data_IF_310024224507
#
_entry.id   IF_310024224507
#
_cell.length_a   1.000
_cell.length_b   1.000
_cell.length_c   1.000
_cell.angle_alpha   90.00
_cell.angle_beta   90.00
_cell.angle_gamma   90.00
#
_symmetry.space_group_name_H-M   'P 1'
#
loop_
_entity.id
_entity.type
_entity.pdbx_description
1 polymer ?
#
# COMPACT_ATOMS: atom_id res chain seq x y z
N UNK A 1 -5.42 -8.84 -36.10
CA UNK A 1 -4.86 -7.93 -36.35
C UNK A 1 -4.81 -8.24 -34.49
N UNK A 2 -3.22 -8.21 -34.09
CA UNK A 2 -3.13 -8.92 -32.52
C UNK A 2 -3.19 -7.66 -31.88
N UNK A 3 -4.11 -7.62 -30.76
CA UNK A 3 -4.08 -6.60 -30.03
C UNK A 3 -3.12 -6.33 -28.67
N UNK A 4 -2.47 -5.61 -29.12
CA UNK A 4 -1.04 -5.11 -28.48
C UNK A 4 -0.98 -4.70 -27.34
N UNK A 5 -2.13 -5.16 -26.14
CA UNK A 5 -2.99 -5.04 -24.77
C UNK A 5 -0.95 -4.75 -23.98
N UNK A 6 -0.33 -3.96 -24.32
CA UNK A 6 0.60 -3.50 -23.12
C UNK A 6 0.45 -2.84 -22.02
N UNK A 7 0.35 -2.93 -21.13
CA UNK A 7 -0.76 -2.72 -19.57
C UNK A 7 0.79 -1.66 -19.28
N UNK A 8 0.32 -0.24 -19.67
CA UNK A 8 0.76 0.55 -19.14
C UNK A 8 1.51 0.56 -17.37
N UNK A 9 2.90 0.36 -17.63
CA UNK A 9 3.61 0.45 -16.59
C UNK A 9 3.52 1.74 -15.68
N UNK A 10 3.04 1.98 -14.69
CA UNK A 10 3.39 3.50 -13.76
C UNK A 10 3.99 3.32 -12.18
N UNK A 11 4.74 4.20 -11.92
CA UNK A 11 5.78 3.54 -10.87
C UNK A 11 5.54 5.13 -10.04
N UNK A 12 5.15 4.49 -9.02
CA UNK A 12 4.87 5.32 -7.53
C UNK A 12 5.46 5.12 -6.39
N UNK A 13 5.73 6.62 -5.74
CA UNK A 13 6.92 6.62 -4.92
C UNK A 13 6.12 6.54 -3.36
N UNK A 14 4.54 7.45 -3.33
CA UNK A 14 4.23 7.09 -2.14
C UNK A 14 3.43 5.76 -1.95
N UNK A 15 2.80 5.56 -2.91
CA UNK A 15 1.73 4.31 -2.92
C UNK A 15 0.62 4.44 -3.47
N UNK A 16 -0.38 3.19 -2.69
CA UNK A 16 -1.71 3.09 -3.52
C UNK A 16 -2.54 2.52 -2.71
N UNK A 17 -4.22 3.21 -2.88
CA UNK A 17 -5.38 2.89 -1.65
C UNK A 17 -6.72 2.74 -2.95
N UNK A 18 -7.09 1.46 -2.46
CA UNK A 18 -8.81 1.15 -2.74
C UNK A 18 -9.30 1.39 -1.59
N UNK A 19 -10.29 1.23 -1.82
CA UNK A 19 -11.49 1.52 -1.10
C UNK A 19 -12.07 3.24 -0.86
N UNK A 20 -12.50 3.06 0.51
CA UNK A 20 -12.28 4.48 1.24
C UNK A 20 -11.28 5.50 0.55
N UNK A 21 -9.66 5.44 0.42
CA UNK A 21 -8.43 5.91 -0.19
C UNK A 21 -9.56 6.56 -1.43
N UNK A 22 -9.11 5.80 -2.06
CA UNK A 22 -9.46 5.62 -3.62
C UNK A 22 -11.05 6.93 -3.74
N UNK A 23 -11.71 6.35 -3.02
CA UNK A 23 -13.09 7.39 -3.09
C UNK A 23 -13.12 8.76 -2.77
N UNK A 24 -12.30 9.13 -1.87
CA UNK A 24 -11.81 10.34 -1.32
C UNK A 24 -10.66 11.08 -2.16
N UNK A 25 -9.89 10.22 -3.00
CA UNK A 25 -9.21 11.00 -3.89
C UNK A 25 -9.88 11.54 -5.24
N UNK A 26 -11.01 10.51 -5.31
CA UNK A 26 -11.89 11.09 -6.23
C UNK A 26 -12.68 12.51 -6.15
N UNK A 27 -13.30 12.04 -5.02
CA UNK A 27 -14.12 13.10 -4.45
C UNK A 27 -13.50 14.57 -4.15
N UNK A 28 -12.33 14.20 -3.39
CA UNK A 28 -11.59 15.28 -2.94
C UNK A 28 -11.46 16.98 -3.42
N UNK A 29 -11.29 16.84 -5.11
CA UNK A 29 -11.12 17.81 -5.78
C UNK A 29 -12.23 18.47 -6.24
N UNK A 30 -13.47 18.01 -5.76
CA UNK A 30 -14.64 18.90 -5.72
C UNK A 30 -14.73 20.10 -4.39
N UNK A 31 -13.82 19.64 -3.06
CA UNK A 31 -13.80 20.40 -2.35
C UNK A 31 -12.20 20.83 -1.97
N UNK A 32 -11.86 21.04 -2.63
CA UNK A 32 -10.54 21.83 -2.61
C UNK A 32 -10.25 23.11 -2.21
N UNK A 33 -11.85 24.06 -1.82
CA UNK A 33 -11.33 25.48 -1.45
C UNK A 33 -12.16 24.91 0.06
N UNK A 34 -12.30 23.78 0.89
CA UNK A 34 -11.85 23.05 1.86
C UNK A 34 -10.42 23.11 2.44
N UNK A 35 -9.51 23.64 1.14
CA UNK A 35 -8.00 22.95 1.83
C UNK A 35 -8.08 21.67 2.39
N UNK A 36 -7.01 21.58 3.14
CA UNK A 36 -6.17 19.87 3.59
C UNK A 36 -7.60 19.37 4.32
N UNK A 37 -8.82 20.26 5.33
CA UNK A 37 -9.71 19.91 5.61
C UNK A 37 -10.24 18.91 5.20
N UNK A 38 -10.72 19.47 3.79
CA UNK A 38 -11.53 18.26 3.16
C UNK A 38 -11.44 16.55 3.21
N UNK A 39 -10.17 16.15 3.51
CA UNK A 39 -9.72 14.49 3.62
C UNK A 39 -10.75 14.59 4.81
N UNK A 40 -10.71 14.88 6.03
CA UNK A 40 -11.27 15.08 7.68
C UNK A 40 -12.64 14.55 7.38
N UNK A 41 -13.23 15.75 6.37
CA UNK A 41 -14.45 15.97 6.19
C UNK A 41 -15.23 14.58 5.10
N UNK A 42 -14.18 14.26 4.02
CA UNK A 42 -14.48 13.22 3.16
C UNK A 42 -14.25 11.72 4.23
N UNK A 43 -13.64 11.76 5.14
CA UNK A 43 -13.33 10.18 5.95
C UNK A 43 -15.01 10.29 6.47
N UNK A 44 -15.07 11.57 7.54
CA UNK A 44 -16.65 11.45 8.16
C UNK A 44 -17.70 11.43 7.25
N UNK A 45 -17.40 11.98 6.10
CA UNK A 45 -18.88 11.51 4.91
C UNK A 45 -18.82 9.96 4.39
N UNK A 46 -17.32 9.15 4.59
CA UNK A 46 -17.57 8.14 4.12
C UNK A 46 -18.03 6.80 5.26
N UNK A 47 -18.04 7.56 6.50
CA UNK A 47 -18.04 6.88 7.71
C UNK A 47 -19.73 6.84 7.82
N UNK A 48 -20.36 7.90 7.78
CA UNK A 48 -22.12 7.81 7.55
C UNK A 48 -22.58 7.32 6.32
N UNK A 49 -21.89 7.11 4.92
CA UNK A 49 -22.19 6.90 3.84
C UNK A 49 -21.30 6.00 3.20
N UNK A 50 -20.77 4.70 3.43
CA UNK A 50 -20.26 3.85 3.49
C UNK A 50 -20.68 2.98 1.82
N UNK A 51 -19.86 3.01 1.00
CA UNK A 51 -19.88 2.68 -0.09
C UNK A 51 -19.24 1.13 0.05
N UNK A 52 -19.34 0.39 -1.20
CA UNK A 52 -19.25 -1.46 -0.71
C UNK A 52 -17.77 -1.31 -2.16
N UNK A 53 -17.06 -1.87 -1.12
CA UNK A 53 -15.63 -2.30 -2.11
C UNK A 53 -15.58 -4.32 -2.14
N UNK A 54 -15.77 -4.67 -2.78
CA UNK A 54 -15.08 -6.44 -2.96
C UNK A 54 -14.61 -6.58 -4.16
N UNK A 55 -14.07 -7.33 -3.09
CA UNK A 55 -12.67 -8.25 -4.25
C UNK A 55 -12.08 -9.26 -4.18
N UNK A 56 -11.13 -9.40 -4.70
CA UNK A 56 -9.78 -10.05 -4.29
C UNK A 56 -8.71 -9.29 -4.40
N UNK A 57 -7.69 -9.52 -2.66
CA UNK A 57 -6.24 -9.58 -2.79
C UNK A 57 -5.47 -10.82 -2.38
N UNK A 58 -4.44 -10.49 -3.49
CA UNK A 58 -3.37 -11.21 -3.45
C UNK A 58 -2.09 -10.92 -3.49
N UNK A 59 -0.99 -11.52 -2.44
CA UNK A 59 -0.06 -10.47 -2.19
C UNK A 59 1.17 -11.77 -1.61
N UNK A 60 2.33 -11.36 -1.82
CA UNK A 60 3.61 -12.33 -1.28
C UNK A 60 4.19 -11.44 -0.17
N UNK A 61 4.10 -12.10 0.63
CA UNK A 61 4.40 -11.67 2.12
C UNK A 61 5.87 -12.09 2.14
N UNK A 62 6.86 -11.28 3.11
CA UNK A 62 8.05 -11.54 3.38
C UNK A 62 7.75 -12.81 4.76
N UNK A 63 8.78 -13.75 4.57
CA UNK A 63 8.57 -14.80 5.35
C UNK A 63 10.38 -15.06 6.10
N UNK A 64 10.33 -14.59 7.29
CA UNK A 64 9.15 -14.46 8.34
C UNK A 64 9.42 -13.23 8.25
N UNK A 65 8.08 -12.54 9.28
CA UNK A 65 7.86 -10.80 8.77
C UNK A 65 8.60 -10.50 9.75
N UNK A 66 9.59 -9.14 9.71
CA UNK A 66 10.40 -8.68 9.97
C UNK A 66 9.42 -7.72 11.13
N UNK A 67 10.50 -7.21 12.29
CA UNK A 67 9.67 -6.44 13.66
C UNK A 67 9.26 -5.15 13.08
N UNK A 68 7.84 -4.92 13.64
CA UNK A 68 7.51 -3.50 12.51
C UNK A 68 8.18 -2.65 13.56
N UNK A 69 8.93 -1.55 13.18
CA UNK A 69 9.74 -0.94 14.07
C UNK A 69 9.25 0.76 12.89
N UNK A 70 8.97 1.90 13.82
CA UNK A 70 8.73 3.28 13.09
C UNK A 70 9.77 3.68 12.32
N UNK A 71 10.05 4.29 11.41
CA UNK A 71 10.99 5.07 10.47
C UNK A 71 12.02 5.72 11.60
N UNK A 72 11.51 7.15 12.53
CA UNK A 72 12.77 6.99 13.69
C UNK A 72 13.31 6.58 14.11
N UNK A 73 12.88 5.12 14.67
CA UNK A 73 13.85 3.98 15.19
C UNK A 73 15.12 3.06 14.49
N UNK A 74 14.92 3.64 13.00
CA UNK A 74 15.36 2.65 11.73
C UNK A 74 16.05 3.38 10.80
N UNK A 75 15.75 4.86 11.14
CA UNK A 75 16.12 6.24 10.12
C UNK A 75 17.55 5.57 9.30
N UNK A 76 18.57 5.31 10.40
CA UNK A 76 20.24 4.96 10.30
C UNK A 76 20.58 3.83 10.51
N UNK A 77 19.88 2.77 10.46
CA UNK A 77 19.97 1.31 10.45
C UNK A 77 20.42 1.06 8.55
N UNK A 78 21.86 1.06 8.70
CA UNK A 78 22.39 0.52 7.86
C UNK A 78 22.87 1.52 6.49
N UNK A 79 22.82 3.01 7.60
CA UNK A 79 22.67 3.89 7.13
C UNK A 79 24.59 3.93 7.46
N UNK A 80 25.59 3.64 6.85
CA UNK A 80 27.03 3.42 7.14
C UNK A 80 27.50 5.00 6.86
N UNK A 81 27.30 5.45 5.73
CA UNK A 81 28.14 7.10 5.41
C UNK A 81 27.06 7.82 4.12
N UNK A 82 26.67 9.00 4.68
CA UNK A 82 26.35 10.16 3.77
C UNK A 82 26.72 9.88 2.17
N UNK A 83 27.87 9.64 2.14
CA UNK A 83 28.33 9.45 0.86
C UNK A 83 28.86 7.85 0.41
N UNK A 84 28.20 7.37 1.14
CA UNK A 84 28.31 5.76 0.86
C UNK A 84 26.93 5.58 0.16
N UNK A 85 26.41 5.32 -0.82
CA UNK A 85 25.03 5.01 -0.97
C UNK A 85 25.17 3.97 -0.87
N UNK A 86 24.06 3.55 0.09
CA UNK A 86 23.47 2.21 0.76
C UNK A 86 22.52 1.84 -1.17
N UNK A 87 23.27 0.76 -1.70
CA UNK A 87 22.77 0.38 -2.80
C UNK A 87 22.02 -0.75 -2.91
N UNK A 88 22.08 -1.58 -1.32
CA UNK A 88 21.42 -2.28 -1.01
C UNK A 88 20.05 -2.96 0.07
N UNK A 89 19.37 -3.67 -0.11
CA UNK A 89 18.50 -3.71 0.66
C UNK A 89 18.27 -4.34 1.60
N UNK A 90 18.12 -3.87 3.08
CA UNK A 90 18.41 -4.32 4.31
C UNK A 90 18.12 -5.49 4.84
N UNK A 91 16.93 -5.91 3.87
CA UNK A 91 16.25 -7.36 4.09
C UNK A 91 16.58 -8.18 3.39
N UNK A 92 17.11 -8.44 2.30
CA UNK A 92 17.64 -9.60 1.16
C UNK A 92 19.26 -9.49 1.68
N UNK A 93 19.26 -11.12 2.26
CA UNK A 93 20.59 -11.86 1.81
C UNK A 93 21.26 -12.35 0.81
N UNK A 94 20.41 -11.12 -0.67
CA UNK A 94 20.03 -11.60 -2.20
C UNK A 94 20.95 -10.46 -2.92
N UNK A 95 22.45 -10.75 -2.86
CA UNK A 95 22.97 -10.29 -3.61
C UNK A 95 22.83 -10.50 -5.06
N UNK A 96 21.73 -11.31 -5.42
CA UNK A 96 21.61 -12.17 -6.93
C UNK A 96 20.70 -11.44 -7.46
N UNK A 97 19.91 -10.37 -6.89
CA UNK A 97 18.69 -9.85 -7.92
C UNK A 97 19.61 -8.67 -8.62
N UNK A 98 20.77 -8.05 -8.28
CA UNK A 98 20.86 -6.64 -8.97
C UNK A 98 21.58 -6.66 -10.31
N UNK A 99 21.68 -7.59 -10.59
CA UNK A 99 22.78 -8.17 -11.76
C UNK A 99 22.17 -9.26 -13.07
N UNK A 100 21.20 -9.21 -12.92
CA UNK A 100 20.36 -9.71 -14.77
C UNK A 100 19.29 -9.80 -14.69
N UNK A 101 18.22 -8.05 -15.15
CA UNK A 101 17.54 -7.81 -15.29
C UNK A 101 16.37 -7.77 -14.06
N UNK A 102 15.72 -6.71 -14.56
CA UNK A 102 14.46 -6.58 -13.43
C UNK A 102 13.44 -7.33 -13.14
N UNK A 103 13.96 -8.19 -12.93
CA UNK A 103 12.82 -9.15 -12.53
C UNK A 103 11.69 -9.34 -11.50
N UNK A 104 10.62 -8.33 -11.89
CA UNK A 104 9.86 -8.57 -10.72
C UNK A 104 9.79 -9.54 -9.91
N UNK A 105 9.20 -8.85 -8.76
CA UNK A 105 9.83 -10.15 -7.62
C UNK A 105 8.63 -11.33 -7.85
N UNK A 106 7.05 -10.96 -8.07
CA UNK A 106 6.10 -11.73 -8.36
C UNK A 106 6.47 -12.94 -10.04
N UNK A 107 7.66 -12.19 -10.67
CA UNK A 107 7.68 -12.82 -11.81
C UNK A 107 8.95 -14.74 -11.02
N UNK A 108 9.68 -14.09 -9.96
CA UNK A 108 10.17 -15.38 -9.34
C UNK A 108 8.94 -15.83 -8.25
N UNK A 109 8.40 -15.26 -8.00
CA UNK A 109 7.30 -15.92 -6.97
C UNK A 109 6.53 -17.20 -7.39
N UNK A 110 6.82 -18.03 -6.93
CA UNK A 110 5.95 -19.25 -7.38
C UNK A 110 4.80 -19.03 -7.04
N UNK A 111 3.47 -20.47 -7.16
CA UNK A 111 2.19 -19.91 -6.64
C UNK A 111 1.98 -20.40 -5.15
N UNK A 112 2.90 -21.36 -4.23
CA UNK A 112 3.19 -21.54 -3.09
C UNK A 112 3.15 -20.28 -2.41
N UNK A 113 4.13 -18.81 -3.12
CA UNK A 113 4.27 -17.72 -2.09
C UNK A 113 3.71 -16.92 -1.98
N UNK A 114 2.15 -16.71 -3.07
CA UNK A 114 1.23 -16.13 -3.00
C UNK A 114 0.53 -16.35 -1.81
N UNK A 115 -0.32 -15.24 -1.14
CA UNK A 115 -1.30 -15.49 -0.03
C UNK A 115 -2.95 -14.30 -0.92
N UNK A 116 -3.52 -15.50 -0.43
CA UNK A 116 -4.97 -14.84 -0.90
C UNK A 116 -6.12 -14.46 -0.35
N UNK A 117 -6.88 -13.90 -0.30
CA UNK A 117 -8.17 -13.57 0.15
C UNK A 117 -9.03 -12.91 -0.76
N UNK A 118 -9.89 -12.97 -0.61
CA UNK A 118 -11.53 -12.48 -1.12
C UNK A 118 -12.53 -12.02 0.25
N UNK A 119 -13.23 -10.75 -0.35
CA UNK A 119 -14.05 -9.96 1.03
C UNK A 119 -14.36 -8.65 0.63
N UNK A 120 -15.47 -8.11 1.51
CA UNK A 120 -15.47 -6.60 1.43
C UNK A 120 -14.51 -5.87 2.40
N UNK A 121 -13.92 -4.63 2.20
CA UNK A 121 -13.18 -3.80 2.50
C UNK A 121 -13.42 -2.64 2.22
N UNK A 122 -13.11 -2.25 3.89
CA UNK A 122 -12.95 -0.59 4.15
C UNK A 122 -11.97 0.15 3.45
N UNK A 123 -11.02 -0.52 3.67
CA UNK A 123 -9.48 -0.04 2.96
C UNK A 123 -8.57 -0.92 2.38
N UNK A 124 -7.88 -0.62 1.11
CA UNK A 124 -6.46 -1.41 1.26
C UNK A 124 -5.94 -0.18 0.95
N UNK A 125 -4.50 -0.26 1.99
CA UNK A 125 -3.34 0.41 1.43
C UNK A 125 -2.15 0.01 1.04
N UNK A 126 -1.59 -0.12 -0.11
CA UNK A 126 -0.11 -0.54 -0.30
C UNK A 126 0.69 0.62 -0.63
N UNK A 127 1.66 0.68 0.47
CA UNK A 127 2.70 1.95 0.88
C UNK A 127 4.29 1.87 0.71
N UNK A 128 4.69 2.58 0.11
CA UNK A 128 5.83 2.79 0.11
C UNK A 128 6.00 3.91 1.45
N UNK A 129 5.78 5.17 1.27
CA UNK A 129 5.97 6.32 1.96
C UNK A 129 4.81 6.50 1.88
N UNK A 130 3.94 6.83 3.45
CA UNK A 130 2.86 7.79 3.68
C UNK A 130 2.72 8.48 5.23
N UNK A 131 2.07 9.14 5.46
CA UNK A 131 1.89 9.47 7.17
C UNK A 131 0.92 8.50 7.86
N UNK A 132 0.24 7.48 6.60
CA UNK A 132 -0.46 6.52 7.81
C UNK A 132 -0.06 5.10 7.71
N UNK A 133 1.09 5.30 7.09
CA UNK A 133 1.93 4.07 7.22
C UNK A 133 3.06 4.14 7.93
N UNK A 134 2.84 3.82 9.53
CA UNK A 134 3.54 4.39 10.62
C UNK A 134 5.08 3.67 10.43
N UNK A 135 5.16 2.00 9.53
CA UNK A 135 6.17 1.19 9.82
C UNK A 135 7.19 1.46 8.58
N UNK A 136 6.68 2.28 7.19
CA UNK A 136 6.86 2.12 5.84
C UNK A 136 8.37 3.01 6.15
N UNK A 137 9.24 2.05 5.17
CA UNK A 137 10.45 2.49 4.56
C UNK A 137 11.42 2.33 3.50
N UNK A 138 11.22 3.76 2.91
CA UNK A 138 11.60 3.65 1.43
C UNK A 138 12.49 2.46 0.77
N UNK A 139 14.00 2.38 1.98
CA UNK A 139 14.83 1.31 2.14
C UNK A 139 14.65 0.20 2.39
N UNK A 140 13.79 -0.43 3.04
CA UNK A 140 13.93 -1.28 3.08
C UNK A 140 13.08 -2.68 2.13
N UNK A 141 13.44 -2.43 0.71
CA UNK A 141 13.26 -3.10 -0.16
C UNK A 141 11.59 -3.66 0.06
N UNK A 142 10.50 -3.39 0.60
CA UNK A 142 9.58 -3.87 0.94
C UNK A 142 8.48 -3.04 0.31
N UNK A 143 6.90 -3.40 0.34
CA UNK A 143 5.72 -2.30 0.37
C UNK A 143 4.91 -2.45 1.91
N UNK A 144 4.55 -1.60 2.24
CA UNK A 144 3.24 -1.90 3.74
C UNK A 144 2.16 -2.12 3.09
N UNK A 145 1.36 -3.52 3.06
CA UNK A 145 0.39 -3.63 2.77
C UNK A 145 -0.55 -3.60 4.47
N UNK A 146 -1.74 -2.64 4.43
CA UNK A 146 -2.56 -2.25 4.93
C UNK A 146 -3.97 -2.61 4.70
N UNK A 147 -4.69 -3.93 5.44
CA UNK A 147 -5.92 -4.24 5.09
C UNK A 147 -6.72 -3.80 6.03
N UNK A 148 -7.93 -3.37 5.56
CA UNK A 148 -8.93 -2.68 6.50
C UNK A 148 -10.04 -3.50 6.22
N UNK A 149 -10.76 -4.51 6.54
CA UNK A 149 -11.78 -5.39 6.72
C UNK A 149 -13.24 -4.97 6.55
N UNK A 150 -14.51 -4.80 5.93
CA UNK A 150 -15.35 -5.25 6.55
C UNK A 150 -15.87 -5.55 7.33
N UNK A 151 -16.65 -5.78 8.70
CA UNK A 151 -16.73 -6.41 9.98
C UNK A 151 -18.65 -6.18 10.10
N UNK A 152 -18.80 -6.52 11.08
CA UNK A 152 -20.41 -6.05 11.23
C UNK A 152 -20.83 -4.66 12.11
N UNK A 153 -21.78 -4.13 12.58
CA UNK A 153 -22.04 -2.89 13.01
C UNK A 153 -20.62 -2.65 13.82
N UNK A 154 -20.71 -3.86 15.24
CA UNK A 154 -20.14 -3.87 16.39
C UNK A 154 -18.49 -3.65 16.09
N UNK A 155 -18.43 -4.47 15.27
CA UNK A 155 -16.88 -4.49 15.13
C UNK A 155 -16.19 -3.50 14.04
N UNK A 156 -17.04 -2.90 13.61
CA UNK A 156 -17.17 -1.36 12.75
C UNK A 156 -16.67 -0.38 13.33
N UNK A 157 -17.77 -0.36 14.68
CA UNK A 157 -17.60 1.24 15.63
C UNK A 157 -16.42 0.56 16.60
N UNK A 158 -16.15 -0.32 17.18
CA UNK A 158 -14.89 -0.72 17.52
C UNK A 158 -13.77 -0.01 17.39
N UNK A 159 -13.83 -0.32 15.53
CA UNK A 159 -12.39 -0.31 14.36
C UNK A 159 -12.36 1.36 14.47
N UNK A 160 -13.90 1.99 14.44
CA UNK A 160 -13.52 3.59 14.62
C UNK A 160 -13.11 3.89 15.43
N UNK A 161 -13.39 3.48 16.43
CA UNK A 161 -12.94 4.09 17.89
C UNK A 161 -11.34 3.71 18.12
N UNK A 162 -11.19 2.76 17.90
CA UNK A 162 -9.46 2.20 17.48
C UNK A 162 -9.01 3.33 16.71
N UNK A 163 -9.46 3.72 15.81
CA UNK A 163 -8.94 4.87 14.72
C UNK A 163 -8.46 5.85 15.36
N UNK A 164 -9.59 6.31 15.98
CA UNK A 164 -10.04 7.75 16.27
C UNK A 164 -8.44 7.66 17.86
N UNK A 165 -8.03 6.56 18.42
CA UNK A 165 -6.86 6.72 19.54
C UNK A 165 -5.96 6.28 19.30
N UNK A 166 -5.50 5.84 17.78
CA UNK A 166 -4.53 5.35 17.52
C UNK A 166 -4.01 4.09 17.55
N UNK A 167 -5.03 3.15 17.91
CA UNK A 167 -4.82 1.85 18.55
C UNK A 167 -5.56 0.79 17.34
N UNK A 168 -6.08 1.29 15.74
CA UNK A 168 -6.25 0.40 14.68
C UNK A 168 -5.60 -1.26 14.68
N UNK A 169 -4.81 -0.96 14.94
CA UNK A 169 -3.68 -2.49 14.74
C UNK A 169 -4.31 -3.43 15.96
N UNK A 170 -5.15 -2.93 17.11
CA UNK A 170 -5.66 -4.01 18.01
C UNK A 170 -6.60 -4.91 17.36
N UNK A 171 -7.57 -4.06 16.36
CA UNK A 171 -8.20 -4.79 15.60
C UNK A 171 -8.60 -5.88 14.77
N UNK A 172 -9.12 -7.26 15.13
CA UNK A 172 -9.17 -8.32 13.75
C UNK A 172 -8.79 -7.81 12.57
N UNK A 173 -9.93 -6.63 12.50
CA UNK A 173 -9.98 -5.97 11.30
C UNK A 173 -9.14 -5.98 10.22
N UNK A 174 -7.80 -5.26 10.60
CA UNK A 174 -6.63 -4.48 10.66
C UNK A 174 -5.69 -5.72 10.41
N UNK A 175 -4.96 -5.91 9.26
CA UNK A 175 -3.69 -6.18 8.96
C UNK A 175 -2.86 -5.55 8.25
N UNK A 176 -1.48 -5.63 9.18
CA UNK A 176 -0.60 -4.65 8.50
C UNK A 176 0.71 -5.97 8.30
N UNK A 177 1.33 -5.82 6.89
CA UNK A 177 2.13 -7.04 6.11
C UNK A 177 3.04 -6.21 5.58
N UNK A 178 4.40 -6.80 5.49
CA UNK A 178 5.69 -6.31 4.76
C UNK A 178 5.48 -7.05 3.69
N UNK A 179 5.40 -6.40 2.39
CA UNK A 179 5.02 -7.63 1.39
C UNK A 179 6.05 -7.25 0.21
N UNK A 180 6.52 -8.14 -1.15
CA UNK A 180 7.19 -7.50 -2.01
C UNK A 180 6.29 -7.25 -3.51
N UNK A 181 4.68 -7.96 -3.17
CA UNK A 181 4.33 -7.90 -4.51
C UNK A 181 2.32 -7.83 -3.69
N UNK A 182 1.66 -6.95 -4.30
CA UNK A 182 0.24 -6.81 -4.34
C UNK A 182 -0.70 -6.88 -5.37
N UNK A 183 -1.00 -8.12 -6.21
CA UNK A 183 -2.48 -8.11 -6.91
C UNK A 183 -4.11 -7.50 -6.19
N UNK A 184 -4.93 -6.59 -6.49
CA UNK A 184 -6.01 -6.01 -6.36
C UNK A 184 -7.28 -6.66 -7.26
N UNK A 185 -8.06 -6.64 -7.08
CA UNK A 185 -9.35 -7.03 -8.71
C UNK A 185 -10.55 -6.55 -7.52
N UNK A 186 -11.04 -6.12 -8.42
CA UNK A 186 -11.89 -5.39 -7.99
C UNK A 186 -13.33 -5.74 -8.33
N UNK A 187 -14.42 -5.94 -7.93
CA UNK A 187 -15.49 -6.73 -8.43
C UNK A 187 -16.22 -5.17 -8.70
N UNK A 188 -16.63 -4.28 -8.28
CA UNK A 188 -17.37 -3.25 -8.66
C UNK A 188 -16.46 -2.11 -9.75
N UNK A 189 -17.04 -2.32 -10.68
CA UNK A 189 -17.05 -1.78 -12.49
C UNK A 189 -16.61 -0.61 -12.27
N UNK A 190 -17.09 0.50 -11.22
CA UNK A 190 -16.71 2.04 -11.23
C UNK A 190 -16.00 1.99 -10.14
N UNK A 191 -15.19 1.15 -9.11
CA UNK A 191 -14.05 1.14 -8.79
C UNK A 191 -13.04 2.00 -9.09
N UNK A 192 -12.67 2.52 -8.10
CA UNK A 192 -11.42 3.59 -8.59
C UNK A 192 -9.91 3.09 -7.38
N UNK A 193 -8.52 3.51 -7.87
CA UNK A 193 -7.73 3.05 -7.03
C UNK A 193 -7.10 4.98 -7.14
N UNK A 194 -6.53 4.88 -5.61
CA UNK A 194 -5.55 6.23 -5.48
C UNK A 194 -4.47 6.02 -6.19
N UNK A 195 -3.62 6.47 -6.87
CA UNK A 195 -2.09 6.13 -6.86
C UNK A 195 -1.38 7.66 -6.57
N UNK A 196 -0.45 8.21 -5.36
CA UNK A 196 0.13 9.13 -5.63
C UNK A 196 -0.83 10.67 -5.21
N UNK A 197 -2.07 10.33 -4.93
CA UNK A 197 -3.02 11.31 -5.42
C UNK A 197 -4.04 11.43 -6.53
N UNK A 198 -3.30 10.56 -7.32
CA UNK A 198 -3.95 10.48 -8.63
C UNK A 198 -5.20 9.52 -8.46
N UNK A 199 -5.58 9.91 -9.49
CA UNK A 199 -7.59 8.95 -8.98
C UNK A 199 -7.37 7.85 -10.89
N UNK A 200 -6.75 6.48 -10.73
CA UNK A 200 -7.10 5.79 -11.56
C UNK A 200 -8.69 4.99 -11.68
N UNK A 201 -8.94 4.72 -12.77
CA UNK A 201 -10.26 4.04 -13.25
C UNK A 201 -10.02 2.47 -13.35
N UNK A 202 -10.82 1.55 -12.49
CA UNK A 202 -10.92 0.38 -11.94
C UNK A 202 -11.66 -0.12 -13.25
N UNK A 203 -11.67 -1.90 -12.89
CA UNK A 203 -11.95 -2.76 -11.63
C UNK A 203 -10.37 -3.76 -11.65
N UNK A 204 -9.16 -2.99 -12.12
CA UNK A 204 -8.22 -4.06 -12.37
C UNK A 204 -7.96 -4.97 -13.61
N UNK A 205 -7.42 -6.13 -13.19
CA UNK A 205 -6.21 -5.96 -12.36
C UNK A 205 -5.22 -5.22 -11.82
N UNK A 206 -4.69 -4.95 -10.38
CA UNK A 206 -3.83 -3.52 -9.86
C UNK A 206 -2.90 -4.62 -9.44
N UNK A 207 -1.33 -4.48 -10.58
CA UNK A 207 -0.59 -5.61 -9.58
C UNK A 207 0.47 -4.17 -9.60
N UNK A 208 1.22 -4.42 -8.24
CA UNK A 208 2.35 -3.31 -7.43
C UNK A 208 3.20 -4.17 -6.91
N UNK A 209 4.42 -3.99 -7.37
CA UNK A 209 5.62 -4.50 -7.05
C UNK A 209 6.59 -3.30 -6.58
N UNK A 210 7.51 -4.01 -5.38
CA UNK A 210 8.69 -2.75 -5.05
C UNK A 210 9.84 -3.38 -6.40
N UNK A 211 10.35 -1.90 -6.44
CA UNK A 211 11.53 -1.57 -7.11
C UNK A 211 12.89 -1.80 -6.35
N UNK A 212 13.35 -2.03 -5.65
CA UNK A 212 14.04 -1.67 -4.61
C UNK A 212 15.38 -1.03 -5.59
N UNK A 213 15.63 0.26 -4.27
CA UNK A 213 16.84 1.15 -4.65
C UNK A 213 16.63 1.52 -6.43
N UNK A 214 15.67 1.90 -7.19
CA UNK A 214 15.17 2.86 -8.33
C UNK A 214 15.76 3.82 -8.40
N UNK A 215 15.64 5.04 -7.29
CA UNK A 215 16.37 6.18 -7.24
C UNK A 215 16.46 6.65 -5.91
N UNK A 216 17.78 7.79 -5.84
CA UNK A 216 17.79 8.58 -4.80
C UNK A 216 17.07 9.45 -4.27
N UNK A 217 16.54 10.18 -2.98
CA UNK A 217 16.33 11.54 -2.82
C UNK A 217 16.87 11.96 -1.56
N UNK A 218 16.68 13.14 -1.50
CA UNK A 218 18.02 14.07 -0.57
C UNK A 218 16.73 13.71 0.95
N UNK A 219 17.51 13.23 2.38
CA UNK A 219 16.42 13.27 3.08
C UNK A 219 17.24 14.19 4.13
N UNK A 220 17.08 14.63 4.93
CA UNK A 220 17.26 15.45 6.44
C UNK A 220 17.95 13.76 7.06
N UNK A 221 18.58 14.63 7.77
CA UNK A 221 19.09 13.43 8.44
C UNK A 221 18.73 13.43 10.31
#
# INVERSE_FOLDING_TARGET
MADNNRGTVQYSCCGLGWGVPGDIAAESEKFRWMGTKRYAFLKVKRLLFPKRHSGRLQYVPLKPQPPLRPYDQIKNLGADDQYDVEEDNIYDGIASVRNAHLKAASKLAGADWWTSETGNYVAIGVLNSAPDGAFCHPSDGCLDLIVARKGNVFQMLNLAVLYLLGKERKSSLLSYVKVKAVVITQNEADGVMNMDGEVLPGPGPWRMEVVPSLFKVLSEK
#
